data_IF_878224855473
#
_entry.id   IF_878224855473
#
_cell.length_a   1.000
_cell.length_b   1.000
_cell.length_c   1.000
_cell.angle_alpha   90.00
_cell.angle_beta   90.00
_cell.angle_gamma   90.00
#
_symmetry.space_group_name_H-M   'P 1'
#
loop_
_entity.id
_entity.type
_entity.pdbx_description
1 polymer ?
#
# COMPACT_ATOMS: atom_id res chain seq x y z
N UNK A 1 64.93 -41.37 -2.97
CA UNK A 1 64.18 -42.66 -3.22
C UNK A 1 63.15 -42.69 -3.35
N UNK A 2 62.23 -43.44 -4.01
CA UNK A 2 61.07 -43.60 -4.17
C UNK A 2 59.94 -42.74 -3.25
N UNK A 3 58.90 -42.15 -4.27
CA UNK A 3 57.59 -42.66 -4.54
C UNK A 3 56.43 -43.44 -3.23
N UNK A 4 55.03 -43.14 -3.13
CA UNK A 4 54.71 -42.21 -4.29
C UNK A 4 52.72 -42.07 -3.87
N UNK A 5 52.37 -40.95 -4.32
CA UNK A 5 50.87 -41.52 -4.90
C UNK A 5 49.75 -41.29 -4.53
N UNK A 6 48.72 -40.75 -4.50
CA UNK A 6 47.53 -40.56 -4.57
C UNK A 6 46.27 -41.01 -3.97
N UNK A 7 44.99 -40.69 -3.48
CA UNK A 7 44.45 -41.02 -3.09
C UNK A 7 43.15 -39.19 -2.66
N UNK A 8 42.48 -39.32 -3.62
CA UNK A 8 41.24 -38.64 -3.96
C UNK A 8 40.24 -38.45 -2.81
N UNK A 9 39.67 -37.92 -2.50
CA UNK A 9 38.49 -37.98 -1.49
C UNK A 9 37.99 -36.30 -1.53
N UNK A 10 37.04 -36.16 -2.26
CA UNK A 10 36.37 -34.65 -2.20
C UNK A 10 34.88 -34.64 -0.97
N UNK A 11 34.81 -33.72 0.08
CA UNK A 11 33.91 -33.49 0.57
C UNK A 11 34.12 -32.50 0.89
N UNK A 12 33.35 -31.40 -0.02
CA UNK A 12 32.47 -30.10 0.52
C UNK A 12 31.72 -30.15 1.14
N UNK A 13 31.41 -29.20 2.68
CA UNK A 13 30.45 -29.21 2.86
C UNK A 13 30.84 -27.72 3.97
N UNK A 14 29.97 -26.86 2.96
CA UNK A 14 30.11 -25.37 3.41
C UNK A 14 29.01 -25.05 4.78
N UNK A 15 29.80 -24.22 6.26
CA UNK A 15 29.11 -24.02 7.11
C UNK A 15 29.24 -22.25 7.09
N UNK A 16 28.32 -21.85 6.59
CA UNK A 16 28.37 -20.08 6.26
C UNK A 16 27.99 -19.59 7.44
N UNK A 17 27.84 -19.18 8.71
CA UNK A 17 27.69 -18.76 9.98
C UNK A 17 26.08 -17.54 9.33
N UNK A 18 25.41 -18.31 9.92
CA UNK A 18 24.26 -17.18 10.48
C UNK A 18 24.29 -16.06 10.93
N UNK A 19 24.61 -14.83 10.13
CA UNK A 19 24.50 -13.37 10.49
C UNK A 19 23.02 -13.25 10.97
N UNK A 20 22.73 -13.18 12.27
CA UNK A 20 21.49 -12.45 12.80
C UNK A 20 21.62 -10.92 12.50
N UNK A 21 20.47 -10.60 11.13
CA UNK A 21 20.57 -9.68 10.70
C UNK A 21 19.41 -8.99 11.71
N UNK A 22 19.46 -7.73 12.62
CA UNK A 22 18.49 -7.32 13.81
C UNK A 22 16.86 -7.15 12.30
N UNK A 23 15.82 -7.76 12.38
CA UNK A 23 14.32 -7.17 11.42
C UNK A 23 14.33 -5.87 11.93
N UNK A 24 14.95 -5.03 11.30
CA UNK A 24 14.36 -3.69 11.36
C UNK A 24 12.49 -4.10 11.42
N UNK A 25 12.13 -3.65 12.40
CA UNK A 25 10.78 -3.36 12.84
C UNK A 25 10.57 -2.31 11.51
N UNK A 26 9.71 -2.69 10.61
CA UNK A 26 9.06 -2.30 9.48
C UNK A 26 7.99 -1.08 9.91
N UNK A 27 8.56 -0.22 9.61
CA UNK A 27 7.48 1.67 10.67
C UNK A 27 6.72 1.18 9.77
N UNK A 28 5.61 0.40 9.68
CA UNK A 28 4.03 0.83 9.08
C UNK A 28 3.84 1.77 9.88
N UNK A 29 3.02 2.96 8.85
CA UNK A 29 2.98 3.92 9.37
C UNK A 29 1.69 3.93 11.15
N UNK A 30 2.42 4.43 11.20
CA UNK A 30 1.47 4.77 13.25
C UNK A 30 0.36 5.88 12.81
N UNK A 31 -0.73 5.36 12.70
CA UNK A 31 -1.88 6.32 12.86
C UNK A 31 -1.90 6.81 13.75
N UNK A 32 -2.17 7.65 14.62
CA UNK A 32 -2.73 8.76 15.65
C UNK A 32 -4.07 9.28 15.23
N UNK A 33 -4.98 8.48 16.70
CA UNK A 33 -6.58 9.10 16.68
C UNK A 33 -6.74 9.86 17.63
N UNK A 34 -7.08 11.00 17.66
CA UNK A 34 -7.32 11.49 19.34
C UNK A 34 -6.01 11.80 20.20
N UNK A 35 -5.10 11.40 19.64
CA UNK A 35 -3.45 11.87 20.39
C UNK A 35 -3.00 10.06 21.12
N UNK A 36 -3.45 9.48 20.75
CA UNK A 36 -3.27 7.64 20.97
C UNK A 36 -3.12 7.03 19.75
N UNK A 37 -1.88 6.50 19.88
CA UNK A 37 -1.19 6.02 18.69
C UNK A 37 -2.14 4.71 18.40
N UNK A 38 -2.75 4.04 17.35
CA UNK A 38 -3.77 3.04 17.16
C UNK A 38 -2.56 2.01 16.53
N UNK A 39 -2.82 0.93 17.24
CA UNK A 39 -2.25 -0.18 15.99
C UNK A 39 -3.10 -0.57 15.07
N UNK A 40 -2.53 -0.97 14.23
CA UNK A 40 -3.63 -1.14 12.68
C UNK A 40 -4.85 -1.58 12.77
N UNK A 41 -4.81 -2.66 13.85
CA UNK A 41 -6.03 -3.52 14.06
C UNK A 41 -7.08 -2.83 14.97
N UNK A 42 -7.18 -1.64 15.41
CA UNK A 42 -8.08 -0.85 16.25
C UNK A 42 -8.67 0.05 15.28
N UNK A 43 -8.03 0.93 14.27
CA UNK A 43 -9.02 1.86 13.40
C UNK A 43 -10.09 0.79 12.80
N UNK A 44 -11.57 1.71 12.90
CA UNK A 44 -13.11 1.50 12.29
C UNK A 44 -12.64 1.07 10.84
N UNK A 45 -11.45 0.55 10.14
CA UNK A 45 -11.73 -0.26 8.67
C UNK A 45 -11.05 -1.78 9.32
N UNK A 46 -11.73 -2.12 9.97
CA UNK A 46 -10.95 -3.79 10.26
C UNK A 46 -11.08 -4.25 9.23
N UNK A 47 -10.22 -5.42 8.66
CA UNK A 47 -10.30 -5.87 7.03
C UNK A 47 -8.93 -6.63 7.17
N UNK A 48 -8.68 -8.12 6.60
CA UNK A 48 -7.83 -7.99 6.17
C UNK A 48 -6.90 -7.99 5.47
N UNK A 49 -5.80 -7.89 6.12
CA UNK A 49 -4.47 -7.16 5.38
C UNK A 49 -3.32 -8.48 4.30
N UNK A 50 -3.55 -8.00 3.38
CA UNK A 50 -2.19 -8.51 2.72
C UNK A 50 -1.45 -7.36 2.50
N UNK A 51 -0.43 -8.38 1.65
CA UNK A 51 0.77 -7.56 0.80
C UNK A 51 1.44 -8.09 -0.52
N UNK A 52 1.35 -7.29 -1.35
CA UNK A 52 1.81 -7.75 -2.69
C UNK A 52 2.79 -8.50 -2.50
N UNK A 53 3.27 -9.55 -3.49
CA UNK A 53 3.73 -10.27 -3.28
C UNK A 53 5.32 -9.74 -3.65
N UNK A 54 5.80 -8.85 -5.00
CA UNK A 54 7.01 -8.63 -5.27
C UNK A 54 7.41 -7.15 -4.30
N UNK A 55 6.25 -6.09 -4.66
CA UNK A 55 6.84 -4.53 -4.38
C UNK A 55 5.98 -4.35 -2.74
N UNK A 56 5.60 -5.16 -1.90
CA UNK A 56 4.62 -5.60 -0.58
C UNK A 56 3.55 -4.14 -0.27
N UNK A 57 3.37 -3.90 -1.45
CA UNK A 57 1.72 -2.73 -1.58
C UNK A 57 0.94 -3.54 -0.54
N UNK A 58 0.88 -2.91 0.40
CA UNK A 58 -0.50 -2.97 1.50
C UNK A 58 -1.60 -3.01 0.97
N UNK A 59 -2.27 -4.04 0.84
CA UNK A 59 -3.89 -4.25 0.40
C UNK A 59 -4.96 -4.44 1.57
N UNK A 60 -5.72 -3.85 1.42
CA UNK A 60 -6.74 -4.52 2.88
C UNK A 60 -8.06 -4.33 2.02
N UNK A 61 -9.01 -5.19 3.13
CA UNK A 61 -10.04 -5.54 2.27
C UNK A 61 -11.26 -5.95 3.29
N UNK A 62 -12.15 -4.86 3.30
CA UNK A 62 -12.19 -4.17 4.73
C UNK A 62 -13.86 -5.51 4.61
N UNK A 63 -13.90 -5.50 5.88
CA UNK A 63 -14.92 -6.60 6.27
C UNK A 63 -16.05 -6.87 5.94
N UNK A 64 -16.94 -5.44 5.62
CA UNK A 64 -17.76 -5.41 4.90
C UNK A 64 -18.06 -5.54 3.32
N UNK A 65 -16.73 -5.90 2.70
CA UNK A 65 -17.25 -6.25 1.24
C UNK A 65 -17.40 -7.46 0.91
N UNK A 66 -18.58 -8.26 0.12
CA UNK A 66 -19.33 -9.33 0.36
C UNK A 66 -18.35 -10.19 -0.47
N UNK A 67 -17.17 -10.07 -1.59
CA UNK A 67 -16.40 -10.72 -1.92
C UNK A 67 -15.37 -10.63 -2.32
N UNK A 68 -14.10 -11.72 -1.27
CA UNK A 68 -12.85 -11.40 -1.18
C UNK A 68 -11.92 -12.45 -1.40
N UNK A 69 -12.84 -13.29 -1.88
CA UNK A 69 -11.96 -14.85 -1.50
C UNK A 69 -10.91 -15.14 -2.69
N UNK A 70 -11.16 -14.36 -3.65
CA UNK A 70 -10.37 -14.33 -4.94
C UNK A 70 -9.35 -13.19 -5.38
N UNK A 71 -9.10 -12.19 -4.86
CA UNK A 71 -8.11 -11.53 -5.55
C UNK A 71 -6.89 -12.40 -5.35
N UNK A 72 -6.15 -11.69 -6.69
CA UNK A 72 -5.13 -12.34 -7.63
C UNK A 72 -3.93 -10.78 -7.07
N UNK A 73 -3.27 -10.79 -6.03
CA UNK A 73 -2.42 -9.67 -5.54
C UNK A 73 -1.56 -9.55 -6.14
N UNK A 74 -0.96 -10.74 -7.32
CA UNK A 74 -0.14 -10.04 -8.39
C UNK A 74 -0.59 -9.12 -9.09
N UNK A 75 -2.00 -9.09 -9.13
CA UNK A 75 -2.20 -7.71 -10.06
C UNK A 75 -2.12 -6.64 -9.79
N UNK A 76 -1.61 -5.87 -8.21
CA UNK A 76 -1.46 -4.74 -7.88
C UNK A 76 0.05 -4.48 -8.00
N UNK A 77 1.24 -5.53 -8.03
CA UNK A 77 1.99 -5.72 -8.31
C UNK A 77 2.29 -5.29 -10.39
N UNK A 78 1.76 -5.98 -11.22
CA UNK A 78 1.78 -5.93 -12.75
C UNK A 78 1.28 -4.54 -12.38
N UNK A 79 0.34 -4.17 -12.04
CA UNK A 79 0.06 -2.41 -12.46
C UNK A 79 1.16 -1.44 -11.94
N UNK A 80 1.71 -2.00 -10.60
CA UNK A 80 2.28 -0.75 -10.18
C UNK A 80 3.95 -0.72 -10.90
N UNK A 81 4.06 -2.26 -11.90
CA UNK A 81 5.01 -1.98 -12.75
C UNK A 81 5.31 -1.35 -13.61
N UNK A 82 3.79 -1.67 -13.77
CA UNK A 82 3.46 -0.48 -15.24
C UNK A 82 3.84 0.82 -14.62
N UNK A 83 3.07 1.49 -13.97
CA UNK A 83 3.17 3.21 -13.37
C UNK A 83 4.57 3.47 -13.12
N UNK A 84 5.12 2.27 -12.79
CA UNK A 84 7.11 2.92 -12.58
C UNK A 84 7.71 2.55 -14.03
N UNK A 85 7.66 1.91 -15.26
CA UNK A 85 7.84 2.54 -16.62
C UNK A 85 7.22 3.23 -17.35
N UNK A 86 6.42 3.48 -17.08
CA UNK A 86 5.58 4.81 -17.14
C UNK A 86 5.80 6.54 -16.67
N UNK A 87 6.12 6.42 -15.26
CA UNK A 87 6.60 7.72 -14.85
C UNK A 87 8.27 7.55 -14.84
N UNK A 88 8.97 6.20 -14.91
CA UNK A 88 10.59 6.46 -15.22
C UNK A 88 11.21 7.36 -14.28
N UNK A 89 10.62 6.99 -12.80
CA UNK A 89 11.23 7.57 -11.34
C UNK A 89 10.50 6.27 -10.05
N UNK A 90 11.27 6.81 -9.15
CA UNK A 90 10.29 6.14 -7.81
C UNK A 90 9.56 7.47 -7.78
N UNK A 91 8.23 6.45 -7.07
CA UNK A 91 7.41 7.34 -6.22
C UNK A 91 7.75 8.15 -5.36
N UNK A 92 6.58 9.54 -5.21
CA UNK A 92 7.03 9.86 -4.45
C UNK A 92 7.06 9.39 -2.71
N UNK A 93 5.91 8.69 -3.06
CA UNK A 93 5.26 8.40 -1.72
C UNK A 93 6.10 6.45 -1.66
N UNK A 94 6.78 5.76 -0.80
CA UNK A 94 7.21 4.38 -0.70
C UNK A 94 5.63 3.94 -0.89
N UNK A 95 5.45 2.51 -1.73
CA UNK A 95 4.26 1.73 -2.04
C UNK A 95 3.88 0.84 -0.45
N UNK A 96 4.73 1.12 0.46
CA UNK A 96 3.82 0.83 1.51
C UNK A 96 3.68 1.95 2.35
N UNK A 97 3.38 3.13 2.36
CA UNK A 97 3.15 4.45 3.01
C UNK A 97 1.86 4.22 3.22
N UNK A 98 1.23 3.96 2.09
CA UNK A 98 -0.51 4.02 2.63
C UNK A 98 -1.33 2.65 1.77
N UNK A 99 -2.26 2.22 2.76
CA UNK A 99 -2.71 1.18 1.88
C UNK A 99 -3.78 1.32 1.24
N UNK A 100 -3.69 0.03 0.02
CA UNK A 100 -4.94 -0.26 -1.44
C UNK A 100 -5.91 -0.53 -0.17
N UNK A 101 -7.34 0.26 0.28
CA UNK A 101 -8.20 -0.45 0.67
C UNK A 101 -9.73 -0.86 0.10
N UNK A 102 -10.19 -2.10 -0.07
CA UNK A 102 -11.41 -2.60 -0.96
C UNK A 102 -12.49 -2.10 0.32
N UNK A 103 -13.61 -1.51 -0.22
CA UNK A 103 -14.73 -1.22 0.54
C UNK A 103 -15.95 -1.45 -0.38
N UNK A 104 -16.83 -1.55 0.64
CA UNK A 104 -17.96 -1.22 0.19
C UNK A 104 -19.09 -0.43 -0.79
N UNK A 105 -19.62 -0.21 -1.97
CA UNK A 105 -19.57 0.69 -2.81
C UNK A 105 -20.18 1.89 -2.20
N UNK A 106 -20.99 1.40 -0.81
CA UNK A 106 -22.36 2.59 -0.11
C UNK A 106 -21.08 3.24 0.80
N UNK A 107 -20.22 2.22 1.23
CA UNK A 107 -19.39 3.12 1.90
C UNK A 107 -18.39 4.18 1.54
N UNK A 108 -17.89 3.91 -0.21
CA UNK A 108 -17.19 4.47 -1.06
C UNK A 108 -18.40 6.15 -1.31
N UNK A 109 -19.53 6.11 -1.66
CA UNK A 109 -20.52 7.14 -1.91
C UNK A 109 -20.61 8.01 -0.71
N UNK A 110 -20.44 7.20 0.74
CA UNK A 110 -20.39 8.08 1.61
C UNK A 110 -19.18 9.01 1.63
N UNK A 111 -17.97 8.73 1.29
CA UNK A 111 -16.60 9.56 1.33
C UNK A 111 -16.78 10.26 0.39
N UNK A 112 -17.42 9.93 -0.92
CA UNK A 112 -17.45 10.84 -2.00
C UNK A 112 -18.42 12.56 -1.60
N UNK A 113 -19.31 12.16 -1.31
CA UNK A 113 -20.20 13.01 -0.86
C UNK A 113 -20.02 13.76 0.70
N UNK A 114 -18.89 13.41 1.69
CA UNK A 114 -18.65 13.28 2.88
C UNK A 114 -18.13 14.94 2.58
N UNK A 115 -18.16 15.67 3.35
CA UNK A 115 -16.81 17.18 3.50
C UNK A 115 -15.24 16.93 3.21
N UNK A 116 -15.02 17.43 2.44
CA UNK A 116 -13.30 17.15 2.44
C UNK A 116 -12.53 17.84 3.21
N UNK A 117 -11.78 16.50 4.08
CA UNK A 117 -10.30 17.12 4.30
C UNK A 117 -9.45 17.82 3.53
N UNK A 118 -9.13 19.17 4.05
CA UNK A 118 -8.81 20.65 3.11
C UNK A 118 -7.53 20.11 3.22
N UNK A 119 -6.94 18.84 2.95
CA UNK A 119 -5.44 18.53 2.17
C UNK A 119 -5.25 18.15 0.69
N UNK A 120 -5.80 18.59 -0.11
CA UNK A 120 -5.80 18.63 -1.28
C UNK A 120 -6.33 19.18 -2.48
N UNK A 121 -6.24 20.25 -2.03
CA UNK A 121 -6.07 21.89 -2.74
C UNK A 121 -6.29 21.50 -4.33
N UNK A 122 -6.03 21.46 -5.54
CA UNK A 122 -5.93 21.53 -6.68
C UNK A 122 -6.31 19.84 -6.85
N UNK A 123 -5.82 18.99 -6.32
CA UNK A 123 -6.24 17.75 -6.37
C UNK A 123 -7.55 17.17 -6.22
N UNK A 124 -8.84 18.42 -5.18
CA UNK A 124 -9.88 17.99 -4.82
C UNK A 124 -10.79 18.22 -5.77
N UNK A 125 -10.34 18.69 -6.89
CA UNK A 125 -11.52 18.77 -8.80
C UNK A 125 -11.60 17.52 -9.39
N UNK A 126 -10.11 16.94 -9.21
CA UNK A 126 -10.30 15.53 -9.85
C UNK A 126 -10.43 14.32 -9.45
N UNK A 127 -10.38 14.57 -8.02
CA UNK A 127 -10.60 13.26 -7.08
C UNK A 127 -11.69 12.83 -7.03
N UNK A 128 -12.73 14.47 -7.08
CA UNK A 128 -14.31 14.55 -7.11
C UNK A 128 -15.26 13.77 -8.36
N UNK A 129 -14.43 13.45 -9.29
CA UNK A 129 -15.09 13.01 -11.09
C UNK A 129 -14.54 11.59 -10.82
N UNK A 130 -13.68 10.82 -9.55
CA UNK A 130 -13.23 9.45 -9.70
C UNK A 130 -14.34 8.77 -8.91
N UNK A 131 -15.25 7.56 -9.29
CA UNK A 131 -16.14 6.94 -9.00
C UNK A 131 -15.83 5.63 -8.13
N UNK A 132 -15.05 5.07 -8.80
CA UNK A 132 -14.21 3.81 -8.19
C UNK A 132 -13.17 3.86 -7.51
N UNK A 133 -12.77 5.08 -7.16
CA UNK A 133 -11.24 5.27 -6.51
C UNK A 133 -11.62 6.54 -5.54
N UNK A 134 -11.59 6.63 -4.62
CA UNK A 134 -11.40 7.63 -3.66
C UNK A 134 -9.73 8.04 -3.05
N UNK A 135 -9.40 8.56 -3.19
CA UNK A 135 -8.05 8.74 -2.41
C UNK A 135 -8.05 9.95 -1.09
N UNK A 136 -7.33 9.42 0.17
CA UNK A 136 -7.26 10.25 0.97
C UNK A 136 -5.96 10.09 1.48
N UNK A 137 -5.10 11.22 2.37
CA UNK A 137 -3.80 10.86 2.64
C UNK A 137 -3.72 9.66 3.72
N UNK A 138 -4.21 8.71 4.06
CA UNK A 138 -4.17 7.77 4.85
C UNK A 138 -4.56 6.74 4.27
N UNK A 139 -5.23 6.47 2.92
CA UNK A 139 -5.47 5.32 1.97
C UNK A 139 -6.08 5.51 0.95
N UNK A 140 -5.52 4.99 -0.13
CA UNK A 140 -6.24 4.79 -1.49
C UNK A 140 -8.03 3.76 -1.36
N UNK A 141 -8.47 4.59 -1.98
CA UNK A 141 -9.54 3.57 -1.33
C UNK A 141 -10.13 2.85 -3.07
N UNK A 142 -10.57 1.86 -3.36
CA UNK A 142 -11.26 1.01 -4.52
C UNK A 142 -12.51 0.36 -3.69
N UNK A 143 -13.53 0.96 -4.50
CA UNK A 143 -14.76 -0.14 -4.78
C UNK A 143 -14.69 -0.86 -5.14
N UNK A 144 -15.17 -2.23 -3.79
CA UNK A 144 -15.51 -3.74 -4.27
C UNK A 144 -16.27 -3.90 -5.75
N UNK A 145 -16.96 -2.97 -6.25
CA UNK A 145 -17.65 -3.26 -7.49
C UNK A 145 -16.62 -3.13 -9.06
N UNK A 146 -15.35 -2.93 -8.34
CA UNK A 146 -14.36 -3.28 -9.50
C UNK A 146 -13.43 -4.77 -9.55
N UNK A 147 -13.60 -5.34 -8.77
CA UNK A 147 -13.19 -6.79 -8.18
C UNK A 147 -14.26 -8.07 -9.58
N UNK A 148 -15.27 -8.00 -9.82
CA UNK A 148 -15.95 -8.45 -10.37
C UNK A 148 -15.50 -8.20 -11.95
N UNK A 149 -14.34 -7.35 -12.27
CA UNK A 149 -14.03 -6.92 -13.62
C UNK A 149 -12.68 -6.36 -13.73
N UNK A 150 -11.76 -7.96 -13.76
CA UNK A 150 -9.90 -7.16 -13.84
C UNK A 150 -9.80 -6.10 -14.77
N UNK A 151 -10.72 -5.57 -15.72
CA UNK A 151 -10.10 -4.08 -16.72
C UNK A 151 -10.19 -3.21 -16.04
N UNK A 152 -11.65 -3.10 -15.38
CA UNK A 152 -12.19 -2.28 -14.25
C UNK A 152 -11.05 -2.28 -13.00
N UNK A 153 -11.07 -3.39 -12.37
CA UNK A 153 -9.91 -3.62 -11.44
C UNK A 153 -8.05 -2.72 -12.03
N UNK A 154 -8.13 -3.45 -13.01
CA UNK A 154 -6.44 -2.56 -13.56
C UNK A 154 -6.73 -1.23 -13.44
N UNK A 155 -7.66 -0.71 -14.22
CA UNK A 155 -8.10 0.97 -14.43
C UNK A 155 -7.97 1.43 -12.96
N UNK A 156 -9.02 0.73 -12.31
CA UNK A 156 -8.91 1.48 -10.94
C UNK A 156 -7.78 1.74 -9.89
N UNK A 157 -6.93 0.58 -10.11
CA UNK A 157 -5.47 0.62 -9.40
C UNK A 157 -4.50 1.38 -9.83
N UNK A 158 -4.41 1.34 -11.38
CA UNK A 158 -3.63 2.04 -11.81
C UNK A 158 -3.67 3.93 -11.88
N UNK A 159 -5.23 4.18 -11.91
CA UNK A 159 -5.33 5.43 -11.25
C UNK A 159 -5.13 5.88 -9.67
N UNK A 160 -5.47 4.59 -8.77
CA UNK A 160 -5.03 4.34 -7.28
C UNK A 160 -3.43 4.97 -7.01
N UNK A 161 -2.89 4.03 -7.55
CA UNK A 161 -1.91 3.74 -7.44
C UNK A 161 -0.57 5.34 -7.91
N UNK A 162 -1.39 5.40 -9.30
CA UNK A 162 -0.69 6.48 -9.79
C UNK A 162 -0.51 7.63 -8.88
N UNK A 163 -1.23 8.00 -7.94
CA UNK A 163 -1.13 8.92 -7.07
C UNK A 163 0.18 9.17 -6.12
N UNK A 164 0.79 7.72 -6.08
CA UNK A 164 2.11 7.74 -5.13
C UNK A 164 3.01 8.50 -6.37
N UNK A 165 2.72 9.06 -7.34
CA UNK A 165 3.57 9.21 -8.07
C UNK A 165 3.67 10.71 -8.54
N UNK A 166 2.30 11.31 -7.52
CA UNK A 166 1.64 12.39 -7.72
C UNK A 166 2.50 13.68 -6.60
N UNK A 167 3.06 14.50 -6.76
CA UNK A 167 3.89 15.51 -6.08
C UNK A 167 2.57 16.63 -5.13
N UNK A 168 1.43 16.53 -5.62
CA UNK A 168 0.49 17.43 -4.66
C UNK A 168 -0.26 16.69 -3.70
N UNK A 169 -0.20 15.29 -4.06
CA UNK A 169 -0.46 14.21 -2.86
C UNK A 169 0.45 13.85 -2.26
N UNK A 170 1.89 13.55 -2.88
CA UNK A 170 2.77 13.56 -1.60
C UNK A 170 2.71 14.73 -0.85
N UNK A 171 2.63 16.23 -0.54
CA UNK A 171 2.50 17.40 -0.14
C UNK A 171 1.36 17.17 0.88
N UNK A 172 -0.06 16.85 0.42
CA UNK A 172 -0.93 16.55 0.66
C UNK A 172 -0.52 15.18 2.46
N UNK A 173 -0.36 14.15 1.95
CA UNK A 173 0.20 13.47 2.81
C UNK A 173 1.37 13.63 3.92
N UNK A 174 2.15 14.87 3.54
CA UNK A 174 3.20 15.18 4.82
C UNK A 174 2.94 16.04 5.27
N UNK A 175 1.86 16.91 4.97
CA UNK A 175 1.33 17.95 5.51
C UNK A 175 0.85 17.35 6.66
N UNK A 176 -0.19 16.36 6.37
CA UNK A 176 -0.53 15.55 7.82
C UNK A 176 0.45 15.48 8.67
N UNK A 177 1.52 15.03 8.38
CA UNK A 177 2.51 14.18 9.59
C UNK A 177 2.82 15.52 9.99
N UNK A 178 2.78 16.42 9.37
CA UNK A 178 3.55 18.08 9.92
C UNK A 178 2.54 18.64 11.10
N UNK A 179 1.18 18.33 10.67
CA UNK A 179 -0.63 19.47 11.04
C UNK A 179 -0.32 18.79 12.60
N UNK A 180 -0.35 19.33 13.44
CA UNK A 180 -0.73 20.36 14.83
C UNK A 180 -1.62 20.31 15.13
N UNK A 181 -1.91 19.21 16.30
CA UNK A 181 -3.68 18.73 16.61
C UNK A 181 -4.09 20.38 17.00
N UNK A 182 -5.44 20.52 16.96
CA UNK A 182 -5.74 21.66 17.17
C UNK A 182 -6.42 21.31 18.67
N UNK A 183 -6.08 22.45 19.64
CA UNK A 183 -6.08 22.10 20.68
C UNK A 183 -8.06 21.83 20.77
N UNK A 184 -8.61 20.79 21.31
CA UNK A 184 -10.11 20.75 21.91
C UNK A 184 -10.61 21.72 22.81
N UNK A 185 -11.45 22.45 21.54
CA UNK A 185 -12.25 23.09 22.66
C UNK A 185 -13.16 22.65 23.58
#
# INVERSE_FOLDING_TARGET
MKNGRRGLAVLFLVMGGLVACPAAAVAGGRFTIGGRVVEPQDTNFAGVRHASPKYRISVQINHDTRTVADLELSVVDEVFRVLLALHRREPFLTADAIPVVFIADMKMRRFIEGPRRLLFGNLETDLKKQQEVYVSPTAIFVTEATLADIERLQAALHLGLGYLFDADFYRAVVGLDHATPRPAD
#
